data_IF_532821531519
#
_entry.id   IF_532821531519
#
_cell.length_a   1.000
_cell.length_b   1.000
_cell.length_c   1.000
_cell.angle_alpha   90.00
_cell.angle_beta   90.00
_cell.angle_gamma   90.00
#
_symmetry.space_group_name_H-M   'P 1'
#
loop_
_entity.id
_entity.type
_entity.pdbx_description
1 polymer ?
#
# COMPACT_ATOMS: atom_id res chain seq x y z
N UNK A 1 -17.35 29.94 -15.87
CA UNK A 1 -16.75 28.99 -16.43
C UNK A 1 -15.09 28.43 -15.58
N UNK A 2 -14.67 27.48 -14.18
CA UNK A 2 -13.85 27.37 -14.17
C UNK A 2 -13.55 26.22 -13.41
N UNK A 3 -12.81 25.39 -13.51
CA UNK A 3 -13.01 23.91 -13.69
C UNK A 3 -11.69 23.65 -12.56
N UNK A 4 -11.60 22.49 -11.54
CA UNK A 4 -10.81 21.82 -10.95
C UNK A 4 -9.42 22.37 -9.84
N UNK A 5 -9.97 21.83 -8.83
CA UNK A 5 -9.09 21.07 -7.96
C UNK A 5 -9.10 21.25 -6.21
N UNK A 6 -9.31 20.47 -5.55
CA UNK A 6 -9.76 20.10 -4.15
C UNK A 6 -10.05 18.44 -4.09
N UNK A 7 -9.13 17.88 -4.53
CA UNK A 7 -8.30 17.44 -3.39
C UNK A 7 -8.14 16.76 -2.67
N UNK A 8 -8.97 15.55 -2.73
CA UNK A 8 -9.09 13.83 -1.81
C UNK A 8 -9.12 14.30 -0.33
N UNK A 9 -9.61 14.99 -0.56
CA UNK A 9 -10.31 15.57 1.52
C UNK A 9 -11.58 14.31 1.93
N UNK A 10 -11.33 13.49 0.95
CA UNK A 10 -12.45 12.68 0.99
C UNK A 10 -12.06 11.26 1.98
N UNK A 11 -11.15 12.10 3.58
CA UNK A 11 -11.09 11.36 4.88
C UNK A 11 -12.63 10.97 5.37
N UNK A 12 -13.52 10.53 4.55
CA UNK A 12 -14.81 9.66 5.11
C UNK A 12 -14.07 8.10 5.61
N UNK A 13 -14.06 8.68 6.92
CA UNK A 13 -14.82 7.47 7.72
C UNK A 13 -14.70 5.93 7.53
N UNK A 14 -13.31 6.07 7.62
CA UNK A 14 -13.23 4.34 8.23
C UNK A 14 -11.84 4.35 9.00
N UNK A 15 -11.55 4.27 10.17
CA UNK A 15 -10.60 4.15 11.28
C UNK A 15 -9.96 2.62 10.79
N UNK A 16 -9.36 2.56 9.55
CA UNK A 16 -8.55 1.55 9.27
C UNK A 16 -8.09 0.98 10.20
N UNK A 17 -7.75 -0.33 10.40
CA UNK A 17 -6.53 -0.63 12.06
C UNK A 17 -4.99 -0.60 10.81
N UNK A 18 -4.22 -0.60 12.09
CA UNK A 18 -2.97 -0.50 11.43
C UNK A 18 -2.35 -1.46 9.98
N UNK A 19 -3.12 -2.26 10.20
CA UNK A 19 -3.18 -3.57 9.33
C UNK A 19 -3.67 -3.02 7.61
N UNK A 20 -4.57 -2.52 7.93
CA UNK A 20 -5.38 -2.24 6.49
C UNK A 20 -4.82 -0.89 5.97
N UNK A 21 -4.39 -0.10 7.24
CA UNK A 21 -3.46 1.59 7.01
C UNK A 21 -2.46 1.11 5.90
N UNK A 22 -0.85 0.02 6.45
CA UNK A 22 -0.12 -0.24 6.22
C UNK A 22 -0.37 -0.94 4.80
N UNK A 23 -1.44 -1.55 4.22
CA UNK A 23 -2.04 -2.11 3.05
C UNK A 23 -2.40 -1.36 1.78
N UNK A 24 -3.07 -0.31 2.34
CA UNK A 24 -3.40 0.64 1.39
C UNK A 24 -2.16 1.44 1.45
N UNK A 25 -1.36 2.20 2.24
CA UNK A 25 -0.35 2.81 2.08
C UNK A 25 0.54 1.84 0.20
N UNK A 26 1.08 0.41 1.10
CA UNK A 26 1.64 0.08 0.12
C UNK A 26 0.62 0.10 -1.35
N UNK A 27 -0.47 -0.44 -1.47
CA UNK A 27 -1.43 0.19 -2.99
C UNK A 27 -0.81 1.17 -3.38
N UNK A 28 -0.61 2.54 -2.97
CA UNK A 28 -0.97 3.59 -3.46
C UNK A 28 0.31 3.85 -3.92
N UNK A 29 1.88 3.00 -3.45
CA UNK A 29 2.87 3.38 -3.41
C UNK A 29 3.21 2.51 -5.17
N UNK A 30 2.68 1.49 -5.60
CA UNK A 30 2.49 0.47 -5.98
C UNK A 30 1.96 1.35 -7.45
N UNK A 31 0.56 1.78 -7.27
CA UNK A 31 0.17 2.86 -8.10
C UNK A 31 0.80 3.90 -8.88
N UNK A 32 1.27 4.52 -7.97
CA UNK A 32 2.42 5.82 -8.28
C UNK A 32 3.45 5.57 -9.19
N UNK A 33 3.63 3.75 -8.80
CA UNK A 33 4.92 3.95 -9.25
C UNK A 33 4.75 2.84 -11.13
N UNK A 34 3.47 2.31 -11.12
CA UNK A 34 3.46 2.09 -12.60
C UNK A 34 2.72 3.82 -12.92
N UNK A 35 1.85 4.46 -12.33
CA UNK A 35 1.93 5.67 -13.13
C UNK A 35 2.70 6.37 -13.59
N UNK A 36 4.46 6.27 -13.21
CA UNK A 36 5.23 7.08 -13.22
C UNK A 36 6.09 5.81 -14.85
N UNK A 37 5.77 5.11 -14.98
CA UNK A 37 6.31 3.87 -15.93
C UNK A 37 7.37 3.26 -15.20
N UNK A 38 7.62 2.95 -14.29
CA UNK A 38 8.91 2.35 -13.57
C UNK A 38 8.78 0.52 -14.11
N UNK A 39 9.31 0.06 -14.84
CA UNK A 39 9.26 -1.30 -14.97
C UNK A 39 9.96 -2.49 -13.96
N UNK A 40 10.64 -1.57 -13.01
CA UNK A 40 10.70 -2.53 -12.15
C UNK A 40 11.04 -2.14 -10.60
N UNK A 41 10.30 -2.84 -9.91
CA UNK A 41 10.48 -2.19 -8.55
C UNK A 41 10.25 -3.00 -7.22
N UNK A 42 10.86 -3.06 -6.02
CA UNK A 42 11.00 -3.91 -4.87
C UNK A 42 10.34 -2.86 -3.89
N UNK A 43 9.36 -3.38 -3.40
CA UNK A 43 8.75 -2.84 -2.11
C UNK A 43 8.58 -3.58 -1.24
N UNK A 44 9.10 -2.82 0.07
CA UNK A 44 8.97 -3.48 1.45
C UNK A 44 8.28 -3.78 2.48
N UNK A 45 7.59 -4.36 2.78
CA UNK A 45 6.99 -3.68 4.27
C UNK A 45 7.50 -4.10 5.41
N UNK A 46 7.56 -3.71 6.83
CA UNK A 46 7.09 -4.67 7.97
C UNK A 46 6.12 -5.60 8.80
N UNK A 47 5.22 -5.88 7.50
CA UNK A 47 4.14 -6.32 7.76
C UNK A 47 3.93 -7.90 7.43
N UNK A 48 4.89 -8.52 8.28
CA UNK A 48 4.45 -10.27 8.07
C UNK A 48 3.29 -10.35 7.02
N UNK A 49 2.41 -10.35 8.00
CA UNK A 49 0.88 -10.64 8.03
C UNK A 49 0.36 -10.21 6.44
N UNK A 50 0.50 -8.74 6.20
CA UNK A 50 0.26 -8.35 4.93
C UNK A 50 0.73 -9.16 3.45
N UNK A 51 2.31 -9.38 4.18
CA UNK A 51 3.30 -10.10 3.30
C UNK A 51 2.74 -11.27 2.69
N UNK A 52 2.83 -11.95 3.69
CA UNK A 52 1.75 -13.55 3.77
C UNK A 52 0.82 -13.54 3.06
N UNK A 53 -0.01 -12.59 3.11
CA UNK A 53 -1.49 -12.60 2.20
C UNK A 53 -1.27 -12.13 0.85
N UNK A 54 -0.37 -11.63 0.51
CA UNK A 54 -0.06 -11.56 -0.77
C UNK A 54 0.69 -12.89 -1.40
N UNK A 55 1.48 -12.79 -1.26
CA UNK A 55 2.02 -14.49 -1.64
C UNK A 55 1.46 -15.29 -1.57
N UNK A 56 0.50 -15.73 -0.88
CA UNK A 56 -0.57 -16.95 -0.42
C UNK A 56 -1.78 -16.00 -1.57
N UNK A 57 -1.98 -15.60 -2.00
CA UNK A 57 -3.15 -15.22 -2.63
C UNK A 57 -4.37 -14.98 -1.99
N UNK A 58 -4.40 -14.50 -0.70
CA UNK A 58 -5.16 -14.97 0.72
C UNK A 58 -6.29 -14.24 0.16
N UNK A 59 -7.84 -15.18 0.39
CA UNK A 59 -9.44 -14.84 -0.43
C UNK A 59 -9.76 -14.46 0.99
N UNK A 60 -10.99 -14.12 0.98
CA UNK A 60 -11.96 -13.63 2.01
C UNK A 60 -12.69 -12.48 2.06
N UNK A 61 -13.64 -11.70 2.58
CA UNK A 61 -14.28 -10.73 2.47
C UNK A 61 -13.80 -9.72 4.01
N UNK A 62 -13.11 -9.46 3.89
CA UNK A 62 -12.55 -8.46 5.10
C UNK A 62 -11.64 -7.03 3.93
N UNK A 63 -11.89 -5.82 4.84
CA UNK A 63 -11.34 -4.77 3.85
C UNK A 63 -9.73 -4.55 3.59
N UNK A 64 -9.15 -5.19 4.90
CA UNK A 64 -7.84 -5.70 4.47
C UNK A 64 -7.70 -6.36 3.30
N UNK A 65 -8.88 -7.55 3.16
CA UNK A 65 -8.14 -8.76 1.90
C UNK A 65 -8.76 -8.13 0.51
N UNK A 66 -9.65 -7.39 0.61
CA UNK A 66 -10.55 -6.60 -0.58
C UNK A 66 -8.88 -5.61 -1.23
N UNK A 67 -8.59 -4.82 -0.40
CA UNK A 67 -7.29 -4.19 -0.70
C UNK A 67 -6.00 -5.06 -1.13
N UNK A 68 -5.53 -5.95 -0.49
CA UNK A 68 -4.68 -7.32 -0.50
C UNK A 68 -5.05 -7.94 -1.90
N UNK A 69 -6.24 -7.85 -2.46
CA UNK A 69 -6.49 -8.49 -3.89
C UNK A 69 -6.16 -7.53 -5.25
N UNK A 70 -6.57 -6.02 -4.28
CA UNK A 70 -6.37 -5.00 -5.33
C UNK A 70 -4.22 -5.24 -5.51
N UNK A 71 -3.56 -5.23 -4.27
CA UNK A 71 -2.54 -5.34 -4.83
C UNK A 71 -2.17 -6.38 -5.87
N UNK A 72 -2.67 -7.78 -5.67
CA UNK A 72 -2.36 -8.74 -6.42
C UNK A 72 -2.25 -8.33 -8.08
N UNK A 73 -3.91 -7.66 -8.06
CA UNK A 73 -3.79 -7.34 -9.33
C UNK A 73 -3.13 -5.92 -10.11
N UNK A 74 -2.35 -5.57 -9.20
CA UNK A 74 -1.25 -4.20 -9.99
C UNK A 74 0.01 -5.51 -10.03
N UNK A 75 0.10 -6.21 -9.21
CA UNK A 75 1.34 -7.69 -9.51
C UNK A 75 1.67 -8.50 -10.73
N UNK A 76 -0.08 -8.45 -10.78
CA UNK A 76 -0.18 -9.31 -12.08
C UNK A 76 -0.35 -8.55 -13.59
N UNK A 77 -0.28 -7.33 -13.38
CA UNK A 77 0.13 -6.19 -14.43
C UNK A 77 1.47 -5.59 -14.82
N UNK A 78 2.18 -5.43 -13.34
CA UNK A 78 3.42 -5.27 -13.32
C UNK A 78 4.61 -6.33 -12.76
N UNK A 79 5.00 -6.95 -13.65
CA UNK A 79 5.29 -8.73 -13.87
C UNK A 79 6.65 -8.65 -12.70
N UNK A 80 7.85 -7.84 -13.11
CA UNK A 80 8.81 -7.05 -12.10
C UNK A 80 8.95 -5.80 -10.70
N UNK A 81 7.13 -6.04 -10.74
CA UNK A 81 7.09 -5.44 -9.00
C UNK A 81 6.97 -6.61 -8.16
N UNK A 82 7.65 -6.55 -7.11
CA UNK A 82 7.71 -7.77 -6.13
C UNK A 82 7.65 -6.88 -4.76
N UNK A 83 6.80 -7.90 -3.53
CA UNK A 83 6.90 -7.28 -2.03
C UNK A 83 7.92 -8.14 -1.11
N UNK A 84 8.42 -7.33 -0.64
CA UNK A 84 9.69 -7.79 0.57
C UNK A 84 9.18 -7.57 1.80
N UNK A 85 9.83 -8.59 3.10
CA UNK A 85 9.07 -8.35 4.00
C UNK A 85 10.81 -7.76 5.14
N UNK A 86 10.62 -6.88 5.50
CA UNK A 86 11.99 -6.39 6.35
C UNK A 86 11.35 -6.11 7.84
N UNK A 87 12.46 -6.96 8.52
CA UNK A 87 12.28 -7.09 9.95
C UNK A 87 12.70 -5.14 10.01
N UNK A 88 11.76 -4.71 11.37
CA UNK A 88 11.88 -2.84 11.72
C UNK A 88 12.84 -2.18 12.22
N UNK A 89 13.92 -3.03 12.26
CA UNK A 89 15.19 -2.55 12.38
C UNK A 89 16.07 -1.31 11.12
N UNK A 90 14.85 -1.31 9.72
CA UNK A 90 15.28 -0.85 8.42
C UNK A 90 14.34 0.63 8.58
N UNK A 91 13.41 0.52 8.94
CA UNK A 91 12.42 0.99 8.51
C UNK A 91 11.97 2.57 9.45
N UNK A 92 13.56 2.88 10.01
CA UNK A 92 13.18 4.49 10.93
C UNK A 92 12.66 5.63 10.06
N UNK A 93 12.51 5.57 8.82
CA UNK A 93 12.49 6.30 7.70
C UNK A 93 11.10 6.32 7.90
N UNK A 94 10.11 5.21 7.63
CA UNK A 94 8.66 5.59 7.63
C UNK A 94 7.81 5.23 8.95
N UNK A 95 8.40 5.26 9.77
CA UNK A 95 8.70 5.53 10.84
C UNK A 95 8.34 6.75 11.61
N UNK A 96 9.27 7.45 11.37
CA UNK A 96 8.97 9.46 11.20
C UNK A 96 8.22 10.06 10.48
N UNK A 97 8.04 9.47 9.16
CA UNK A 97 7.39 10.06 8.52
C UNK A 97 5.82 9.97 8.82
N UNK A 98 5.56 9.19 9.37
CA UNK A 98 4.26 8.61 9.83
C UNK A 98 3.77 9.60 11.04
N UNK A 99 4.52 9.56 11.94
CA UNK A 99 4.76 10.33 12.96
C UNK A 99 4.59 11.88 12.58
N UNK A 100 5.52 12.16 11.28
CA UNK A 100 5.35 14.11 11.06
C UNK A 100 4.31 13.92 10.13
N UNK A 101 3.29 13.06 9.60
CA UNK A 101 1.99 13.57 9.01
C UNK A 101 1.48 13.30 10.35
N UNK A 102 1.20 12.82 10.86
CA UNK A 102 0.12 13.06 12.54
C UNK A 102 0.59 13.94 13.33
N UNK A 103 1.07 15.19 13.01
CA UNK A 103 1.53 16.39 13.67
C UNK A 103 0.87 17.43 13.18
#
# INVERSE_FOLDING_TARGET
SGEFMAGITQWQQLTLSTEEGETWTLLQAMNEAKSRGFESVQFESDSQVLVDAIRTRRRGNSEFLSIVNEIVLVMLSCVNFEVKFIRRQLNSVAHTLAMAANS
#
